data_IF_489486803025
#
_entry.id   IF_489486803025
#
_cell.length_a   1.000
_cell.length_b   1.000
_cell.length_c   1.000
_cell.angle_alpha   90.00
_cell.angle_beta   90.00
_cell.angle_gamma   90.00
#
_symmetry.space_group_name_H-M   'P 1'
#
loop_
_entity.id
_entity.type
_entity.pdbx_description
1 polymer ?
#
# COMPACT_ATOMS: atom_id res chain seq x y z
N UNK A 1 -17.75 -8.49 -26.70
CA UNK A 1 -17.45 -6.84 -25.76
C UNK A 1 -17.34 -7.20 -24.48
N UNK A 2 -16.43 -7.11 -23.36
CA UNK A 2 -16.48 -7.61 -22.18
C UNK A 2 -16.92 -6.81 -21.40
N UNK A 3 -17.81 -7.03 -20.45
CA UNK A 3 -18.58 -6.78 -19.55
C UNK A 3 -17.61 -6.07 -18.20
N UNK A 4 -18.19 -4.82 -17.72
CA UNK A 4 -17.10 -4.29 -16.26
C UNK A 4 -16.92 -4.74 -15.17
N UNK A 5 -17.27 -6.07 -14.95
CA UNK A 5 -17.15 -7.02 -14.25
C UNK A 5 -15.89 -8.25 -14.40
N UNK A 6 -15.98 -8.36 -15.46
CA UNK A 6 -15.04 -9.33 -16.21
C UNK A 6 -13.83 -8.92 -16.08
N UNK A 7 -13.65 -7.25 -16.46
CA UNK A 7 -12.30 -6.49 -16.12
C UNK A 7 -11.83 -6.39 -14.78
N UNK A 8 -12.50 -6.41 -13.84
CA UNK A 8 -12.23 -6.43 -12.64
C UNK A 8 -11.81 -7.97 -11.91
N UNK A 9 -12.52 -8.84 -12.57
CA UNK A 9 -12.35 -10.71 -12.39
C UNK A 9 -11.08 -11.10 -13.09
N UNK A 10 -10.61 -10.30 -14.10
CA UNK A 10 -9.21 -10.36 -14.87
C UNK A 10 -8.16 -9.51 -14.17
N UNK A 11 -8.69 -8.69 -13.02
CA UNK A 11 -7.30 -7.98 -12.60
C UNK A 11 -7.33 -8.73 -11.29
N UNK A 12 -7.94 -9.24 -10.65
CA UNK A 12 -7.86 -10.53 -9.88
C UNK A 12 -6.89 -11.70 -9.85
N UNK A 13 -6.90 -11.95 -11.20
CA UNK A 13 -6.25 -13.22 -11.59
C UNK A 13 -4.44 -12.55 -11.48
N UNK A 14 -3.91 -12.71 -10.74
CA UNK A 14 -2.56 -12.96 -10.30
C UNK A 14 -1.70 -13.66 -11.17
N UNK A 15 -2.11 -14.84 -11.21
CA UNK A 15 -1.53 -16.41 -12.01
C UNK A 15 -2.58 -16.57 -13.23
N UNK A 16 -1.76 -16.48 -14.37
CA UNK A 16 -2.36 -16.41 -15.50
C UNK A 16 -2.55 -18.02 -16.22
N UNK A 17 -3.30 -18.82 -16.62
CA UNK A 17 -3.73 -20.30 -17.18
C UNK A 17 -2.93 -19.98 -18.51
N UNK A 18 -2.26 -21.12 -19.27
CA UNK A 18 -1.65 -20.47 -20.12
C UNK A 18 -0.30 -19.79 -20.82
N UNK A 19 0.31 -18.98 -19.68
CA UNK A 19 1.27 -18.14 -20.06
C UNK A 19 2.82 -18.51 -20.60
N UNK A 20 3.08 -20.11 -19.97
CA UNK A 20 3.83 -20.90 -20.74
C UNK A 20 4.21 -21.30 -21.82
N UNK A 21 4.48 -20.97 -22.66
CA UNK A 21 4.60 -20.82 -24.51
C UNK A 21 6.13 -21.44 -24.08
N UNK A 22 6.33 -23.14 -24.49
CA UNK A 22 7.61 -23.91 -24.60
C UNK A 22 8.51 -23.53 -26.03
N UNK A 23 7.90 -22.91 -27.35
CA UNK A 23 8.84 -22.89 -28.43
C UNK A 23 8.92 -21.11 -28.15
N UNK A 24 8.96 -20.35 -27.20
CA UNK A 24 9.63 -19.28 -26.52
C UNK A 24 10.79 -19.64 -25.85
N UNK A 25 10.47 -20.09 -24.69
CA UNK A 25 11.58 -20.19 -23.30
C UNK A 25 12.93 -21.25 -23.75
N UNK A 26 12.37 -22.04 -24.54
CA UNK A 26 13.04 -23.06 -24.86
C UNK A 26 14.20 -22.68 -25.63
N UNK A 27 14.67 -21.59 -25.67
CA UNK A 27 15.29 -20.98 -27.07
C UNK A 27 16.56 -19.35 -26.17
N UNK A 28 15.87 -19.81 -24.78
CA UNK A 28 16.44 -18.43 -23.77
C UNK A 28 17.93 -18.93 -23.39
N UNK A 29 19.10 -18.76 -22.38
CA UNK A 29 19.78 -19.47 -21.66
C UNK A 29 19.09 -19.13 -19.83
N UNK A 30 19.41 -19.72 -18.99
CA UNK A 30 19.47 -19.34 -17.78
C UNK A 30 19.30 -20.75 -17.03
N UNK A 31 18.47 -20.42 -15.77
CA UNK A 31 18.74 -21.40 -15.10
C UNK A 31 16.71 -21.82 -15.05
N UNK A 32 16.77 -22.99 -15.54
CA UNK A 32 15.33 -23.49 -15.35
C UNK A 32 14.68 -24.64 -14.46
N UNK A 33 13.43 -23.89 -14.22
CA UNK A 33 12.44 -24.86 -13.44
C UNK A 33 12.27 -26.25 -13.56
N UNK A 34 12.10 -27.03 -12.79
CA UNK A 34 11.54 -28.30 -13.42
C UNK A 34 10.74 -28.81 -12.38
N UNK A 35 10.28 -29.95 -12.41
CA UNK A 35 9.01 -30.46 -11.91
C UNK A 35 10.26 -31.37 -10.74
N UNK A 36 11.78 -31.42 -10.68
CA UNK A 36 12.44 -31.95 -9.54
C UNK A 36 12.50 -31.03 -8.17
N UNK A 37 12.68 -29.20 -8.88
CA UNK A 37 13.14 -28.41 -7.64
C UNK A 37 11.72 -28.82 -6.43
N UNK A 38 12.07 -27.91 -5.43
CA UNK A 38 11.34 -27.64 -4.51
C UNK A 38 11.68 -26.29 -3.73
N UNK A 39 10.13 -25.42 -3.40
CA UNK A 39 10.41 -24.04 -2.82
C UNK A 39 10.37 -24.35 -1.10
N UNK A 40 11.56 -23.95 -0.52
CA UNK A 40 12.17 -24.22 0.69
C UNK A 40 12.14 -22.96 1.27
N UNK A 41 11.70 -22.80 2.51
CA UNK A 41 11.73 -21.92 3.49
C UNK A 41 11.86 -22.12 4.99
N UNK A 42 12.70 -21.16 5.99
CA UNK A 42 12.69 -21.29 7.05
C UNK A 42 11.57 -22.04 8.32
N UNK A 43 12.08 -23.30 9.08
CA UNK A 43 10.88 -23.85 9.76
C UNK A 43 9.90 -22.82 10.55
N UNK A 44 10.60 -21.86 11.20
CA UNK A 44 9.50 -21.14 12.05
C UNK A 44 9.51 -19.50 11.11
N UNK A 45 8.94 -19.79 9.77
CA UNK A 45 8.60 -18.75 8.87
C UNK A 45 7.22 -18.12 9.55
N UNK A 46 7.68 -16.71 9.10
CA UNK A 46 5.98 -16.26 9.75
C UNK A 46 5.16 -16.42 8.16
N UNK A 47 4.21 -15.68 8.48
CA UNK A 47 3.21 -16.00 8.17
C UNK A 47 3.31 -14.94 6.08
N UNK A 48 4.03 -13.66 6.01
CA UNK A 48 3.99 -13.22 4.99
C UNK A 48 4.94 -14.27 4.08
N UNK A 49 6.42 -15.16 4.76
CA UNK A 49 7.10 -16.04 4.12
C UNK A 49 6.17 -17.03 4.08
N UNK A 50 5.29 -17.44 4.66
CA UNK A 50 4.40 -18.58 4.23
C UNK A 50 3.66 -18.14 3.06
N UNK A 51 2.98 -17.23 3.57
CA UNK A 51 2.21 -16.51 2.19
C UNK A 51 3.21 -16.45 0.41
N UNK A 52 4.40 -16.20 0.46
CA UNK A 52 5.19 -15.69 -0.71
C UNK A 52 5.19 -17.26 -1.19
N UNK A 53 5.71 -18.61 -0.44
CA UNK A 53 6.09 -19.57 -0.56
C UNK A 53 4.95 -20.38 -1.48
N UNK A 54 3.80 -20.27 -0.36
CA UNK A 54 2.71 -20.90 -1.48
C UNK A 54 2.03 -20.07 -2.84
N UNK A 55 2.26 -18.77 -2.45
CA UNK A 55 1.91 -17.80 -3.83
C UNK A 55 2.70 -18.32 -4.93
N UNK A 56 4.18 -18.26 -4.95
CA UNK A 56 5.22 -18.77 -5.90
C UNK A 56 5.06 -20.01 -6.52
N UNK A 57 4.73 -21.26 -5.24
CA UNK A 57 4.05 -22.67 -5.50
C UNK A 57 2.71 -22.45 -6.55
N UNK A 58 1.82 -21.41 -6.49
CA UNK A 58 0.63 -21.70 -6.66
C UNK A 58 0.86 -21.13 -8.51
N UNK A 59 1.68 -19.79 -8.44
CA UNK A 59 2.69 -19.43 -9.89
C UNK A 59 2.87 -20.34 -10.55
N UNK A 60 3.79 -21.23 -10.60
CA UNK A 60 4.61 -22.50 -10.98
C UNK A 60 2.84 -23.44 -11.33
N UNK A 61 2.49 -23.77 -10.58
CA UNK A 61 1.17 -24.86 -10.74
C UNK A 61 0.39 -23.85 -11.82
N UNK A 62 0.05 -22.62 -12.08
CA UNK A 62 -1.44 -22.19 -12.89
C UNK A 62 -0.48 -21.79 -13.77
N UNK A 63 0.79 -20.81 -13.86
CA UNK A 63 1.09 -20.04 -15.27
C UNK A 63 2.85 -20.70 -15.73
N UNK A 64 3.04 -21.96 -15.04
CA UNK A 64 3.79 -22.58 -15.70
C UNK A 64 3.91 -24.23 -15.75
N UNK A 65 2.96 -24.63 -15.46
CA UNK A 65 2.21 -25.92 -15.37
C UNK A 65 3.13 -26.62 -14.81
N UNK A 66 4.04 -26.22 -13.80
CA UNK A 66 4.79 -27.35 -13.20
C UNK A 66 4.52 -27.36 -11.17
N UNK A 67 4.20 -28.61 -11.15
CA UNK A 67 3.62 -29.20 -9.53
C UNK A 67 4.85 -28.90 -8.30
N UNK A 68 5.44 -27.93 -7.83
CA UNK A 68 6.51 -27.78 -6.94
C UNK A 68 6.22 -28.05 -5.23
N UNK A 69 6.57 -28.95 -4.85
CA UNK A 69 6.75 -28.92 -3.49
C UNK A 69 6.87 -27.30 -2.69
N UNK A 70 6.69 -27.37 -1.16
CA UNK A 70 6.41 -26.01 -0.56
C UNK A 70 6.57 -26.62 0.89
N UNK A 71 8.16 -26.67 1.51
CA UNK A 71 8.05 -26.85 3.07
C UNK A 71 9.41 -26.30 3.47
N UNK A 72 9.43 -26.81 4.78
CA UNK A 72 10.06 -26.05 5.47
C UNK A 72 11.40 -26.71 4.97
N UNK A 73 13.01 -26.06 5.22
CA UNK A 73 14.01 -26.29 4.86
C UNK A 73 14.80 -26.68 5.83
N UNK A 74 14.95 -28.33 5.80
CA UNK A 74 16.41 -28.89 6.70
C UNK A 74 17.74 -27.95 6.51
N UNK A 75 18.47 -28.14 7.82
CA UNK A 75 19.79 -27.87 8.35
C UNK A 75 20.67 -28.68 7.22
N UNK A 76 21.61 -27.91 7.07
CA UNK A 76 22.34 -28.52 5.44
C UNK A 76 21.94 -28.91 4.56
N UNK A 77 21.01 -28.57 4.29
CA UNK A 77 20.11 -28.63 2.99
C UNK A 77 21.21 -27.93 1.60
N UNK A 78 21.25 -28.18 0.51
CA UNK A 78 22.43 -27.65 -0.84
C UNK A 78 21.10 -26.79 -1.17
N UNK A 79 21.76 -25.89 -2.15
CA UNK A 79 20.68 -24.73 -2.48
C UNK A 79 20.28 -24.96 -3.95
N UNK A 80 21.30 -26.34 -4.87
CA UNK A 80 20.94 -26.73 -6.04
C UNK A 80 19.53 -27.62 -6.45
N UNK A 81 18.85 -27.22 -7.46
CA UNK A 81 17.67 -27.48 -7.34
C UNK A 81 16.53 -27.33 -6.83
N UNK A 82 16.97 -25.70 -6.19
CA UNK A 82 15.89 -25.00 -5.05
C UNK A 82 15.97 -23.86 -5.24
N UNK A 83 14.12 -23.55 -5.11
CA UNK A 83 14.10 -21.91 -4.76
C UNK A 83 14.29 -21.88 -3.32
N UNK A 84 14.89 -21.26 -2.58
CA UNK A 84 15.21 -20.84 -1.00
C UNK A 84 14.62 -19.17 -0.82
N UNK A 85 13.63 -19.16 -0.22
CA UNK A 85 13.15 -18.34 0.40
C UNK A 85 13.55 -17.97 1.67
N UNK A 86 14.20 -16.72 2.28
CA UNK A 86 14.46 -16.25 3.22
C UNK A 86 14.59 -14.71 3.46
N UNK A 87 15.01 -14.04 4.34
CA UNK A 87 15.04 -12.79 4.88
C UNK A 87 16.06 -12.68 5.80
N UNK A 88 16.39 -11.23 5.62
CA UNK A 88 18.06 -11.67 6.50
C UNK A 88 17.81 -11.76 7.97
N UNK A 89 16.83 -11.92 8.87
CA UNK A 89 16.82 -12.38 10.04
C UNK A 89 17.20 -13.49 10.18
N UNK A 90 16.91 -14.37 9.43
CA UNK A 90 17.16 -15.83 9.30
C UNK A 90 17.82 -16.19 8.01
N UNK A 91 18.88 -15.25 7.62
CA UNK A 91 20.44 -15.99 6.47
C UNK A 91 20.79 -14.05 6.57
N UNK A 92 21.42 -13.81 7.69
CA UNK A 92 22.07 -12.37 7.37
C UNK A 92 23.14 -12.18 6.30
N UNK A 93 24.05 -13.28 6.15
CA UNK A 93 24.94 -13.47 5.19
C UNK A 93 24.32 -13.07 3.63
N UNK A 94 22.93 -13.22 3.47
CA UNK A 94 22.49 -12.78 2.21
C UNK A 94 22.03 -11.96 1.67
N UNK A 95 21.51 -11.19 3.29
CA UNK A 95 21.12 -10.12 2.97
C UNK A 95 21.15 -8.82 2.05
N UNK A 96 20.33 -8.48 1.31
CA UNK A 96 20.57 -7.36 0.20
C UNK A 96 21.16 -5.77 0.83
N UNK A 97 22.11 -5.76 0.13
CA UNK A 97 22.98 -4.20 0.71
C UNK A 97 21.76 -3.01 1.20
N UNK A 98 20.58 -3.20 1.48
CA UNK A 98 19.16 -2.37 1.67
C UNK A 98 18.70 -2.56 3.36
N UNK A 99 18.35 -1.11 3.47
CA UNK A 99 17.79 -1.63 4.92
C UNK A 99 16.38 -1.34 4.46
N UNK A 100 15.65 -0.65 3.73
CA UNK A 100 14.20 -0.41 3.42
C UNK A 100 13.29 -1.81 3.53
N UNK A 101 12.40 -2.19 4.17
CA UNK A 101 11.57 -3.38 4.87
C UNK A 101 11.58 -4.54 3.28
N UNK A 102 10.71 -3.62 2.32
CA UNK A 102 10.04 -4.20 1.32
C UNK A 102 11.80 -4.24 0.02
N UNK A 103 12.71 -4.06 0.45
CA UNK A 103 14.33 -4.45 -0.22
C UNK A 103 14.53 -6.00 -0.29
N UNK A 104 14.96 -6.55 -1.58
CA UNK A 104 15.16 -7.86 -1.97
C UNK A 104 16.31 -8.44 -2.59
N UNK A 105 17.35 -9.26 -2.38
CA UNK A 105 18.09 -9.85 -3.46
C UNK A 105 17.88 -10.84 -3.63
N UNK A 106 18.02 -11.13 -5.09
CA UNK A 106 17.68 -12.24 -5.41
C UNK A 106 19.25 -13.21 -6.28
N UNK A 107 19.50 -14.19 -6.34
CA UNK A 107 20.49 -14.64 -6.62
C UNK A 107 20.28 -16.12 -7.38
N UNK A 108 20.72 -16.37 -8.66
CA UNK A 108 20.33 -17.26 -9.34
C UNK A 108 21.43 -18.14 -10.12
N UNK A 109 21.61 -19.11 -9.69
CA UNK A 109 22.74 -20.27 -10.04
C UNK A 109 22.52 -21.79 -10.25
N UNK A 110 22.70 -22.71 -10.21
CA UNK A 110 22.01 -23.64 -9.72
C UNK A 110 20.88 -24.27 -8.75
N UNK A 111 20.75 -22.98 -8.14
CA UNK A 111 19.58 -23.07 -6.91
C UNK A 111 19.05 -21.59 -7.67
N UNK A 112 18.36 -20.81 -6.71
CA UNK A 112 17.59 -19.80 -7.04
C UNK A 112 17.62 -19.74 -5.56
N UNK A 113 17.88 -18.45 -4.99
CA UNK A 113 17.82 -17.35 -3.40
C UNK A 113 17.36 -16.75 -3.85
N UNK A 114 16.04 -15.86 -2.72
CA UNK A 114 15.60 -14.70 -2.42
C UNK A 114 15.43 -14.41 -1.22
N UNK A 115 15.79 -13.46 -0.91
CA UNK A 115 16.55 -12.81 0.50
C UNK A 115 15.87 -11.62 0.37
N UNK A 116 15.09 -11.09 1.21
CA UNK A 116 14.33 -10.05 1.74
C UNK A 116 14.89 -9.36 2.82
N UNK A 117 15.36 -8.03 3.20
CA UNK A 117 15.24 -7.01 3.96
C UNK A 117 14.63 -7.85 5.73
N UNK A 118 13.32 -7.82 5.16
CA UNK A 118 11.80 -8.52 5.73
C UNK A 118 11.23 -9.92 5.09
N UNK A 119 10.69 -10.32 5.53
CA UNK A 119 9.34 -11.34 5.08
C UNK A 119 8.88 -10.60 3.84
N UNK A 120 8.02 -9.20 3.82
CA UNK A 120 8.30 -8.34 2.81
C UNK A 120 8.58 -8.21 1.66
N UNK A 121 10.39 -7.84 2.02
CA UNK A 121 11.28 -8.21 1.38
C UNK A 121 11.48 -9.12 0.29
N UNK A 122 11.05 -9.97 0.75
CA UNK A 122 11.34 -11.77 0.04
C UNK A 122 10.12 -12.06 -0.67
N UNK A 123 8.81 -11.58 -0.24
CA UNK A 123 7.37 -11.73 -1.19
C UNK A 123 7.79 -10.98 -2.39
N UNK A 124 8.01 -9.97 -2.19
CA UNK A 124 8.28 -8.75 -3.50
C UNK A 124 9.32 -9.01 -4.22
N UNK A 125 10.50 -10.08 -4.08
CA UNK A 125 11.58 -10.82 -4.65
C UNK A 125 10.66 -11.81 -5.61
N UNK A 126 9.93 -12.86 -4.77
CA UNK A 126 8.94 -13.72 -5.53
C UNK A 126 7.93 -13.12 -6.82
N UNK A 127 7.83 -12.38 -6.38
CA UNK A 127 6.97 -11.44 -7.01
C UNK A 127 7.53 -11.00 -8.69
N UNK A 128 9.35 -10.65 -8.22
CA UNK A 128 9.66 -10.10 -9.11
C UNK A 128 10.29 -11.46 -9.65
N UNK A 129 10.54 -12.42 -9.67
CA UNK A 129 11.13 -13.73 -10.28
C UNK A 129 9.43 -14.25 -10.65
N UNK A 130 8.38 -14.00 -10.79
CA UNK A 130 7.26 -14.48 -11.60
C UNK A 130 7.35 -13.68 -12.47
N UNK A 131 7.17 -12.13 -12.45
CA UNK A 131 6.99 -11.35 -12.99
C UNK A 131 7.78 -11.58 -14.82
N UNK A 132 9.34 -11.87 -14.34
CA UNK A 132 10.68 -12.14 -15.36
C UNK A 132 10.18 -13.94 -16.23
N UNK A 133 9.55 -14.36 -15.09
CA UNK A 133 9.50 -15.64 -16.05
C UNK A 133 8.18 -15.92 -16.71
N UNK A 134 6.94 -15.06 -16.54
CA UNK A 134 5.79 -13.94 -16.82
C UNK A 134 6.66 -13.81 -18.32
N UNK A 135 7.62 -12.74 -18.29
CA UNK A 135 8.10 -12.23 -19.60
C UNK A 135 8.72 -13.06 -20.78
N UNK A 136 9.51 -14.04 -19.98
CA UNK A 136 10.31 -15.28 -20.46
C UNK A 136 8.54 -16.22 -20.79
N UNK A 137 7.83 -16.45 -20.84
CA UNK A 137 6.64 -17.52 -20.96
C UNK A 137 7.02 -18.44 -20.82
N UNK A 138 8.10 -19.05 -19.71
CA UNK A 138 8.79 -20.24 -19.22
C UNK A 138 9.52 -19.98 -17.83
N UNK A 139 9.42 -21.31 -17.02
CA UNK A 139 10.00 -21.52 -15.76
C UNK A 139 11.55 -21.46 -15.98
N UNK A 140 11.86 -20.30 -16.94
CA UNK A 140 13.46 -19.80 -16.80
C UNK A 140 14.00 -18.53 -16.40
N UNK A 141 15.04 -18.40 -15.63
CA UNK A 141 15.42 -17.04 -15.71
C UNK A 141 16.75 -17.15 -15.68
N UNK A 142 17.31 -15.30 -16.19
CA UNK A 142 18.90 -15.28 -16.24
C UNK A 142 19.63 -15.17 -14.67
N UNK A 143 20.89 -16.21 -15.19
CA UNK A 143 21.66 -16.46 -14.32
C UNK A 143 22.36 -15.08 -13.93
N UNK A 144 22.71 -14.42 -12.14
CA UNK A 144 23.43 -14.07 -11.83
C UNK A 144 22.47 -12.71 -10.86
N UNK A 145 23.42 -11.80 -10.12
CA UNK A 145 22.64 -11.32 -8.74
C UNK A 145 21.30 -9.95 -9.14
N UNK A 146 20.48 -9.98 -8.33
CA UNK A 146 19.75 -8.71 -8.67
C UNK A 146 19.48 -8.17 -7.25
N UNK A 147 19.64 -6.63 -6.80
CA UNK A 147 19.19 -6.72 -6.06
C UNK A 147 18.39 -5.00 -5.75
N UNK A 148 17.36 -5.24 -5.45
CA UNK A 148 16.07 -3.72 -5.87
C UNK A 148 15.57 -3.46 -4.05
N UNK A 149 15.02 -2.49 -4.58
CA UNK A 149 14.26 -1.67 -3.54
C UNK A 149 13.10 -1.16 -3.84
N UNK A 150 11.86 -0.51 -3.29
CA UNK A 150 11.12 0.49 -3.59
C UNK A 150 11.84 1.88 -3.77
N UNK A 151 11.73 2.76 -4.83
CA UNK A 151 11.51 4.07 -5.12
C UNK A 151 10.77 5.05 -3.42
N UNK A 152 9.79 4.58 -4.06
CA UNK A 152 9.06 5.16 -2.67
C UNK A 152 8.21 4.03 -1.25
N UNK A 153 7.73 4.61 -0.49
CA UNK A 153 7.61 3.94 0.85
C UNK A 153 6.74 4.89 1.23
N UNK A 154 5.16 4.41 1.83
CA UNK A 154 4.50 3.68 1.44
C UNK A 154 3.82 3.63 -0.22
N UNK A 155 4.05 2.46 -0.94
CA UNK A 155 3.22 2.83 -1.77
C UNK A 155 1.56 1.94 -2.03
N UNK A 156 0.66 3.15 -1.60
CA UNK A 156 -0.83 2.50 -0.87
C UNK A 156 -1.58 2.94 -2.44
N UNK A 157 -2.97 1.86 -2.19
CA UNK A 157 -3.64 2.37 -3.26
C UNK A 157 -5.24 1.90 -2.09
N UNK A 158 -6.44 2.85 -2.82
CA UNK A 158 -7.33 2.72 -2.03
C UNK A 158 -8.88 2.28 -2.99
N UNK A 159 -9.81 1.65 -2.85
CA UNK A 159 -10.66 1.24 -3.60
C UNK A 159 -11.85 2.35 -4.70
N UNK A 160 -11.34 3.12 -4.17
CA UNK A 160 -11.86 4.31 -5.06
C UNK A 160 -13.61 4.88 -4.19
N UNK A 161 -14.68 4.97 -4.45
CA UNK A 161 -15.76 4.71 -3.98
C UNK A 161 -16.30 3.31 -3.71
N UNK A 162 -15.68 2.13 -4.15
CA UNK A 162 -16.52 1.41 -4.11
C UNK A 162 -16.57 0.29 -3.28
N UNK A 163 -15.59 -0.33 -3.07
CA UNK A 163 -15.99 -1.76 -2.28
C UNK A 163 -14.73 -1.59 -1.45
N UNK A 164 -14.83 -1.35 -0.17
CA UNK A 164 -14.11 -1.58 0.94
C UNK A 164 -13.47 -2.84 1.74
N UNK A 165 -14.19 -3.82 1.44
CA UNK A 165 -13.89 -5.32 1.36
C UNK A 165 -12.67 -5.58 1.51
N UNK A 166 -12.08 -5.33 0.51
CA UNK A 166 -10.85 -6.03 0.65
C UNK A 166 -10.69 -7.34 0.36
N UNK A 167 -11.58 -8.19 -0.64
CA UNK A 167 -11.13 -9.81 -0.42
C UNK A 167 -9.76 -10.38 -0.29
N UNK A 168 -9.48 -11.25 -0.40
CA UNK A 168 -7.91 -11.91 0.05
C UNK A 168 -7.30 -11.35 -1.60
N UNK A 169 -8.13 -11.78 -2.64
CA UNK A 169 -7.96 -11.96 -3.85
C UNK A 169 -7.43 -10.45 -4.52
N UNK A 170 -8.25 -9.57 -3.62
CA UNK A 170 -7.98 -8.12 -3.55
C UNK A 170 -6.47 -7.61 -3.59
N UNK A 171 -6.19 -8.26 -2.20
CA UNK A 171 -4.75 -7.47 -1.17
C UNK A 171 -3.87 -8.35 -1.92
N UNK A 172 -3.71 -9.45 -2.18
CA UNK A 172 -3.22 -10.03 -3.23
C UNK A 172 -2.59 -9.48 -4.62
N UNK A 173 -3.64 -9.39 -4.96
CA UNK A 173 -3.44 -8.83 -6.54
C UNK A 173 -2.89 -7.47 -6.14
N UNK A 174 -2.99 -6.67 -5.53
CA UNK A 174 -2.53 -5.34 -4.82
C UNK A 174 -0.73 -5.55 -4.80
N UNK A 175 -0.58 -5.98 -3.55
CA UNK A 175 0.73 -6.76 -3.57
C UNK A 175 1.50 -7.01 -4.65
N UNK A 176 0.59 -7.92 -5.62
CA UNK A 176 1.74 -8.41 -6.94
C UNK A 176 1.97 -7.21 -8.17
N UNK A 177 0.90 -6.07 -8.07
CA UNK A 177 1.55 -4.65 -8.28
C UNK A 177 2.52 -3.74 -7.71
N UNK A 178 3.05 -4.09 -6.78
CA UNK A 178 4.12 -3.82 -5.83
C UNK A 178 3.28 -3.23 -4.85
N UNK A 179 2.64 -3.00 -4.35
CA UNK A 179 2.04 -2.23 -3.43
C UNK A 179 2.27 -3.03 -1.89
N UNK A 180 2.16 -1.66 -0.85
CA UNK A 180 2.32 -2.11 0.33
C UNK A 180 1.80 -1.63 1.23
N UNK A 181 0.61 -0.68 0.87
CA UNK A 181 -0.55 -0.40 1.86
C UNK A 181 -1.62 -0.31 1.13
N UNK A 182 -3.27 -0.38 2.42
CA UNK A 182 -4.18 -0.39 1.86
C UNK A 182 -4.46 0.99 2.28
N UNK A 183 -5.27 1.88 1.83
CA UNK A 183 -5.89 2.87 2.42
C UNK A 183 -7.70 2.39 2.40
N UNK A 184 -7.99 2.79 3.65
CA UNK A 184 -9.76 1.88 3.85
C UNK A 184 -10.57 3.61 4.16
N UNK A 185 -11.22 4.15 3.89
CA UNK A 185 -12.68 5.16 3.83
C UNK A 185 -12.96 4.66 5.34
N UNK A 186 -12.54 5.37 6.13
CA UNK A 186 -13.02 5.55 7.59
C UNK A 186 -13.68 6.50 8.41
N UNK A 187 -15.08 5.92 8.32
CA UNK A 187 -16.34 7.16 9.39
C UNK A 187 -16.38 6.97 10.61
N UNK A 188 -16.10 5.71 10.77
CA UNK A 188 -16.02 5.60 12.26
C UNK A 188 -15.37 4.32 12.81
N UNK A 189 -15.05 3.91 14.09
CA UNK A 189 -14.91 2.28 14.16
C UNK A 189 -15.32 1.06 13.24
N UNK A 190 -15.04 1.17 12.33
CA UNK A 190 -15.33 0.00 11.88
C UNK A 190 -16.34 -0.23 10.88
N UNK A 191 -16.37 1.48 10.49
CA UNK A 191 -17.13 1.64 9.97
C UNK A 191 -17.11 2.55 8.83
N UNK A 192 -17.61 1.95 7.30
CA UNK A 192 -16.92 2.36 6.31
C UNK A 192 -18.09 3.46 5.35
N UNK A 193 -17.88 4.18 4.35
CA UNK A 193 -18.84 4.59 3.71
C UNK A 193 -20.11 3.69 2.82
N UNK A 194 -19.60 2.53 2.56
CA UNK A 194 -20.65 1.41 2.52
C UNK A 194 -21.21 0.36 3.58
N UNK A 195 -20.94 0.69 4.85
CA UNK A 195 -21.16 0.10 5.64
C UNK A 195 -20.07 -0.40 6.76
N UNK A 196 -20.10 -1.85 7.38
CA UNK A 196 -19.42 -1.89 8.38
C UNK A 196 -18.48 -3.20 7.73
N UNK A 197 -17.20 -2.61 8.66
CA UNK A 197 -16.09 -3.46 7.59
C UNK A 197 -14.81 -3.76 9.51
N UNK A 198 -15.02 -5.15 9.47
CA UNK A 198 -14.22 -5.21 10.48
C UNK A 198 -12.57 -5.08 10.61
N UNK A 199 -12.09 -3.61 10.55
CA UNK A 199 -10.81 -3.16 10.50
C UNK A 199 -9.39 -4.25 11.27
N UNK A 200 -9.66 -4.61 12.68
CA UNK A 200 -9.08 -5.38 12.45
C UNK A 200 -8.45 -6.58 11.96
N UNK A 201 -9.81 -7.36 11.61
CA UNK A 201 -9.88 -8.40 10.21
C UNK A 201 -8.90 -8.01 9.23
N UNK A 202 -9.53 -7.02 8.71
CA UNK A 202 -8.62 -6.60 7.34
C UNK A 202 -7.12 -6.27 7.91
N UNK A 203 -6.77 -5.48 8.61
CA UNK A 203 -5.41 -5.58 9.15
C UNK A 203 -4.95 -6.70 9.47
N UNK A 204 -4.85 -7.87 9.89
CA UNK A 204 -4.64 -8.98 9.99
C UNK A 204 -4.69 -9.96 8.61
N UNK A 205 -5.47 -9.84 7.80
CA UNK A 205 -5.74 -10.36 6.51
C UNK A 205 -4.35 -9.77 5.71
N UNK A 206 -4.17 -8.10 5.43
CA UNK A 206 -3.32 -7.34 4.93
C UNK A 206 -1.86 -7.72 5.61
N UNK A 207 -1.69 -7.81 6.91
CA UNK A 207 -0.59 -8.01 7.45
C UNK A 207 0.18 -9.03 6.57
N UNK A 208 -0.32 -10.69 6.90
CA UNK A 208 -0.26 -11.79 6.56
C UNK A 208 -0.02 -11.60 4.28
N UNK A 209 -0.18 -10.94 3.65
CA UNK A 209 0.63 -10.32 2.53
C UNK A 209 1.29 -9.54 2.41
N UNK A 210 2.00 -9.19 3.51
CA UNK A 210 3.18 -8.00 3.24
C UNK A 210 2.41 -6.51 3.31
N UNK A 211 0.85 -6.29 3.33
CA UNK A 211 0.38 -4.95 3.58
C UNK A 211 0.52 -4.70 4.81
N UNK A 212 0.75 -2.95 4.78
CA UNK A 212 -0.38 -2.40 5.80
C UNK A 212 -1.50 -1.46 5.67
N UNK A 213 -2.17 -1.51 6.42
CA UNK A 213 -3.14 -0.71 6.27
C UNK A 213 -3.28 1.02 6.99
N UNK A 214 -3.74 2.10 6.45
CA UNK A 214 -4.12 3.19 6.58
C UNK A 214 -5.51 3.86 6.78
N UNK A 215 -5.59 4.16 7.39
CA UNK A 215 -7.41 4.71 7.70
C UNK A 215 -7.59 5.97 6.77
N UNK A 216 -7.92 6.42 6.13
CA UNK A 216 -8.51 7.53 4.77
C UNK A 216 -9.39 8.14 5.72
N UNK A 217 -9.22 9.04 6.39
CA UNK A 217 -10.23 9.64 7.21
C UNK A 217 -11.67 10.39 6.74
N UNK A 218 -12.30 9.62 6.70
CA UNK A 218 -13.90 10.61 6.63
C UNK A 218 -14.68 10.79 8.06
N UNK A 219 -14.15 10.86 9.09
CA UNK A 219 -14.46 11.40 10.38
C UNK A 219 -15.05 13.42 9.99
N UNK A 220 -16.37 13.59 10.69
CA UNK A 220 -16.19 14.72 10.42
C UNK A 220 -15.93 15.49 11.70
N UNK A 221 -15.21 16.56 11.09
CA UNK A 221 -14.67 17.61 12.50
C UNK A 221 -14.70 18.31 12.76
N UNK A 222 -16.23 18.32 13.64
CA UNK A 222 -17.17 19.94 13.88
C UNK A 222 -16.18 20.64 15.03
N UNK A 223 -14.79 20.33 15.46
CA UNK A 223 -14.63 21.30 16.53
C UNK A 223 -13.49 22.07 15.91
N UNK A 224 -13.26 23.31 16.35
CA UNK A 224 -12.08 24.11 16.22
C UNK A 224 -11.07 23.64 17.27
N UNK A 225 -9.59 23.61 16.71
CA UNK A 225 -8.87 23.39 17.90
C UNK A 225 -8.52 23.95 19.01
N UNK A 226 -9.41 25.34 19.28
CA UNK A 226 -9.50 26.24 20.49
C UNK A 226 -10.45 25.64 21.03
N UNK A 227 -11.40 24.85 20.81
CA UNK A 227 -12.52 24.70 21.74
C UNK A 227 -12.05 23.76 22.35
N UNK A 228 -12.70 24.21 23.37
CA UNK A 228 -12.53 23.61 24.74
C UNK A 228 -12.68 21.99 25.10
N UNK A 229 -13.79 21.53 24.42
CA UNK A 229 -13.95 20.42 24.29
C UNK A 229 -13.55 19.60 22.55
N UNK A 230 -12.77 20.13 21.96
CA UNK A 230 -12.00 19.76 21.20
C UNK A 230 -11.35 18.14 21.22
N UNK A 231 -10.29 18.21 22.67
CA UNK A 231 -9.08 17.53 22.89
C UNK A 231 -10.29 15.66 22.82
N UNK A 232 -11.33 16.17 24.14
CA UNK A 232 -12.50 14.92 24.42
C UNK A 232 -13.27 14.82 22.59
N UNK A 233 -13.57 15.26 21.90
CA UNK A 233 -14.09 15.11 20.88
C UNK A 233 -13.37 14.04 20.24
N UNK A 234 -11.87 14.49 19.76
CA UNK A 234 -11.37 14.23 18.47
C UNK A 234 -10.68 12.82 19.70
N UNK A 235 -10.78 12.34 20.73
CA UNK A 235 -10.25 11.97 21.50
C UNK A 235 -11.19 10.67 21.64
N UNK A 236 -12.46 10.61 21.21
CA UNK A 236 -13.40 10.01 21.28
C UNK A 236 -13.91 9.50 19.64
N UNK A 237 -13.15 10.00 18.66
CA UNK A 237 -12.94 9.41 17.47
C UNK A 237 -11.68 8.96 16.85
N UNK A 238 -10.60 9.45 16.51
CA UNK A 238 -9.31 9.04 16.24
C UNK A 238 -8.44 8.30 17.45
N UNK A 239 -8.82 8.76 18.38
CA UNK A 239 -8.05 8.16 20.00
C UNK A 239 -9.02 6.82 19.66
N UNK A 240 -10.09 6.29 19.73
CA UNK A 240 -11.05 5.68 20.06
C UNK A 240 -10.34 4.39 18.76
N UNK A 241 -10.75 4.92 17.42
CA UNK A 241 -10.47 4.22 16.48
C UNK A 241 -8.49 3.13 16.49
N UNK A 242 -7.77 4.31 16.85
CA UNK A 242 -6.28 4.03 17.25
C UNK A 242 -6.30 3.03 18.36
N UNK A 243 -6.79 2.98 19.34
CA UNK A 243 -6.77 2.52 20.60
C UNK A 243 -7.53 0.80 20.61
N UNK A 244 -8.41 0.69 19.33
CA UNK A 244 -9.00 -0.74 19.27
C UNK A 244 -8.52 -0.57 18.01
N UNK A 245 -7.90 -0.53 17.11
CA UNK A 245 -7.11 -1.35 15.93
C UNK A 245 -5.43 -0.51 15.82
N UNK A 246 -4.85 -1.09 16.70
CA UNK A 246 -3.62 -0.92 16.70
C UNK A 246 -2.50 -1.46 15.93
N UNK A 247 -2.86 -2.41 15.48
CA UNK A 247 -2.15 -2.71 14.09
C UNK A 247 -2.47 -1.62 12.94
N UNK A 248 -3.22 -0.78 12.88
CA UNK A 248 -3.46 0.41 11.82
C UNK A 248 -2.31 1.21 11.86
N UNK A 249 -1.35 1.28 10.47
CA UNK A 249 -0.07 1.96 10.34
C UNK A 249 -0.12 4.03 10.40
N UNK A 250 -1.10 3.88 9.96
CA UNK A 250 -1.29 5.38 10.35
C UNK A 250 -2.48 5.84 9.99
N UNK A 251 -2.78 7.07 9.57
CA UNK A 251 -4.13 8.20 8.74
C UNK A 251 -3.87 8.87 7.87
N UNK A 252 -4.41 8.84 6.90
CA UNK A 252 -4.54 10.16 5.66
C UNK A 252 -5.80 10.51 5.79
N UNK A 253 -5.62 11.88 5.91
CA UNK A 253 -6.31 13.59 5.98
C UNK A 253 -6.42 14.29 4.82
N UNK A 254 -7.56 14.23 4.23
CA UNK A 254 -7.54 14.85 2.68
C UNK A 254 -8.19 16.13 3.68
N UNK A 255 -8.34 18.10 2.92
CA UNK A 255 -8.94 18.87 3.50
C UNK A 255 -10.02 18.36 2.88
N UNK A 256 -10.40 18.35 1.76
CA UNK A 256 -12.21 17.81 1.74
C UNK A 256 -12.77 16.75 2.26
N UNK A 257 -12.33 15.98 2.84
CA UNK A 257 -12.87 15.05 3.66
C UNK A 257 -12.77 15.32 5.08
N UNK A 258 -12.06 16.37 5.54
CA UNK A 258 -12.01 16.86 7.23
C UNK A 258 -11.75 18.22 7.56
N UNK A 259 -12.72 18.51 6.65
CA UNK A 259 -13.06 19.95 7.29
C UNK A 259 -13.37 19.79 8.35
N UNK A 260 -12.70 21.06 9.36
CA UNK A 260 -13.41 21.56 10.34
C UNK A 260 -13.57 23.45 10.25
N UNK A 261 -14.32 23.71 11.25
CA UNK A 261 -14.84 25.20 11.19
C UNK A 261 -13.35 26.11 11.72
N UNK A 262 -12.73 26.37 10.52
CA UNK A 262 -11.40 27.20 10.75
C UNK A 262 -12.20 28.77 11.10
N UNK A 263 -11.03 29.90 11.37
CA UNK A 263 -11.30 30.66 11.84
C UNK A 263 -10.55 31.65 10.70
N UNK A 264 -10.15 30.95 9.85
CA UNK A 264 -9.21 31.87 8.64
C UNK A 264 -10.62 32.72 7.35
N UNK A 265 -10.20 34.19 7.66
CA UNK A 265 -10.91 34.40 7.37
C UNK A 265 -11.69 34.63 5.33
N UNK A 266 -10.29 33.76 4.82
CA UNK A 266 -10.66 33.87 3.43
C UNK A 266 -11.71 32.33 3.03
N UNK A 267 -11.87 31.68 4.04
CA UNK A 267 -12.66 30.95 4.20
C UNK A 267 -14.66 31.19 4.93
N UNK A 268 -15.07 29.94 4.48
CA UNK A 268 -16.58 30.18 5.09
C UNK A 268 -16.64 29.60 6.60
N UNK A 269 -15.74 29.49 7.03
CA UNK A 269 -15.79 29.22 8.36
C UNK A 269 -16.48 27.81 8.90
N UNK A 270 -17.28 27.26 7.86
CA UNK A 270 -18.09 26.07 8.34
C UNK A 270 -17.99 24.70 7.13
N UNK A 271 -18.57 24.05 7.73
CA UNK A 271 -18.46 22.90 6.60
C UNK A 271 -19.20 22.85 5.50
N UNK A 272 -18.55 22.03 4.38
CA UNK A 272 -19.46 22.75 3.04
C UNK A 272 -20.82 22.59 2.99
N UNK A 273 -21.21 21.23 3.64
CA UNK A 273 -22.98 21.12 3.76
C UNK A 273 -23.45 22.10 4.43
N UNK A 274 -22.87 23.06 4.96
CA UNK A 274 -23.55 24.34 6.39
C UNK A 274 -23.27 25.17 5.69
N UNK A 275 -22.95 25.48 4.56
CA UNK A 275 -22.78 27.13 3.88
C UNK A 275 -23.97 27.73 3.94
N UNK A 276 -24.14 28.73 4.24
CA UNK A 276 -25.70 30.00 4.15
C UNK A 276 -25.43 29.63 3.06
N UNK A 277 -26.67 30.10 2.02
CA UNK A 277 -26.85 30.88 1.11
C UNK A 277 -26.28 32.14 0.73
N UNK A 278 -25.95 31.83 -0.79
CA UNK A 278 -25.15 33.49 -1.02
C UNK A 278 -24.03 33.45 -0.39
N UNK A 279 -23.18 32.42 0.49
CA UNK A 279 -21.56 32.18 0.94
C UNK A 279 -20.95 31.98 -0.47
N UNK A 280 -19.68 32.58 -0.76
CA UNK A 280 -18.88 32.62 -2.00
C UNK A 280 -17.87 31.93 -1.54
N UNK A 281 -17.24 32.24 -0.41
CA UNK A 281 -15.95 31.72 0.02
C UNK A 281 -16.01 30.10 0.01
N UNK A 282 -14.46 29.60 -0.39
CA UNK A 282 -14.70 27.75 0.09
C UNK A 282 -14.83 27.51 1.19
N UNK A 283 -14.99 26.48 1.54
CA UNK A 283 -14.87 25.33 3.04
C UNK A 283 -13.50 25.48 3.15
N UNK A 284 -13.06 25.48 4.47
CA UNK A 284 -12.36 24.82 5.47
C UNK A 284 -11.16 23.42 4.69
N UNK A 285 -12.29 22.58 4.12
CA UNK A 285 -11.37 21.96 3.04
C UNK A 285 -10.86 21.94 1.97
N UNK A 286 -11.63 23.21 1.41
CA UNK A 286 -10.80 23.84 -0.09
C UNK A 286 -9.78 24.83 0.13
N UNK A 287 -9.33 25.48 0.91
CA UNK A 287 -8.62 26.49 0.76
C UNK A 287 -7.12 26.01 2.68
N UNK A 288 -6.04 26.39 1.87
CA UNK A 288 -5.17 26.33 2.95
C UNK A 288 -5.01 27.25 3.77
N UNK A 289 -5.80 26.92 5.12
CA UNK A 289 -6.58 27.50 6.11
C UNK A 289 -5.00 28.03 7.21
N UNK A 290 -4.45 29.12 7.81
CA UNK A 290 -3.97 29.25 8.73
C UNK A 290 -3.92 28.23 9.85
N UNK A 291 -5.06 28.01 10.41
CA UNK A 291 -5.10 27.16 11.42
C UNK A 291 -4.94 25.53 11.36
N UNK A 292 -4.92 25.24 9.72
CA UNK A 292 -4.62 23.67 10.08
C UNK A 292 -3.50 23.40 10.69
N UNK A 293 -2.57 23.49 10.82
CA UNK A 293 -1.00 22.97 11.52
C UNK A 293 -1.34 22.95 13.34
N UNK A 294 -2.14 23.95 13.90
CA UNK A 294 -3.08 23.29 15.20
C UNK A 294 -3.63 22.43 15.18
N UNK A 295 -4.71 22.26 14.31
CA UNK A 295 -5.69 20.90 14.19
C UNK A 295 -5.21 19.64 13.79
N UNK A 296 -4.37 19.92 13.26
CA UNK A 296 -2.87 18.77 12.56
C UNK A 296 -2.24 17.86 14.03
N UNK A 297 -1.77 19.22 14.42
CA UNK A 297 -1.31 18.74 16.28
C UNK A 297 -1.65 18.09 17.55
N UNK A 298 -3.47 18.97 17.46
CA UNK A 298 -4.18 18.07 18.21
C UNK A 298 -4.39 16.61 17.88
N UNK A 299 -5.08 15.90 16.52
CA UNK A 299 -5.40 15.28 16.08
C UNK A 299 -3.89 14.03 16.03
N UNK A 300 -2.95 14.31 15.69
CA UNK A 300 -1.60 14.07 15.61
C UNK A 300 -1.12 13.15 17.16
N UNK A 301 -1.20 14.60 17.97
CA UNK A 301 -1.06 14.02 19.23
C UNK A 301 -1.82 13.27 20.39
N UNK A 302 -3.40 13.45 19.63
CA UNK A 302 -4.09 12.29 20.16
C UNK A 302 -4.36 11.17 19.56
N UNK A 303 -3.75 10.59 18.78
CA UNK A 303 -3.29 8.95 17.84
C UNK A 303 -1.99 8.47 18.57
N UNK A 304 -0.94 9.35 18.10
CA UNK A 304 0.37 9.18 19.22
C UNK A 304 -0.08 8.72 20.51
N UNK A 305 -0.76 8.76 21.09
CA UNK A 305 -0.85 8.74 22.31
C UNK A 305 -1.24 6.86 22.62
N UNK A 306 -1.59 6.26 21.57
CA UNK A 306 -2.21 5.12 21.13
C UNK A 306 -1.52 4.18 20.15
N UNK A 307 -0.80 4.85 19.52
CA UNK A 307 0.11 4.36 18.20
C UNK A 307 1.88 5.53 18.30
N UNK A 308 2.66 5.33 18.79
CA UNK A 308 3.63 6.62 19.23
C UNK A 308 4.40 7.15 17.62
N UNK A 309 4.27 5.62 17.19
CA UNK A 309 4.95 5.47 15.53
C UNK A 309 3.78 5.60 14.51
N UNK A 310 2.68 6.09 14.33
CA UNK A 310 1.87 6.24 13.80
C UNK A 310 1.78 7.47 12.50
N UNK A 311 2.03 6.26 11.64
CA UNK A 311 2.33 8.06 10.21
C UNK A 311 1.27 8.81 9.96
N UNK A 312 1.63 9.80 10.06
CA UNK A 312 0.30 10.73 9.85
C UNK A 312 0.49 11.57 8.47
N UNK A 313 -0.17 11.04 7.44
CA UNK A 313 -0.15 11.89 6.20
C UNK A 313 -1.44 12.68 5.78
N UNK A 314 -0.65 14.50 5.49
CA UNK A 314 -1.91 15.12 5.12
C UNK A 314 -1.67 15.30 3.70
N UNK A 315 -3.02 15.34 2.83
CA UNK A 315 -3.01 15.13 1.63
C UNK A 315 -3.69 16.63 1.25
N UNK A 316 -3.05 17.99 0.59
CA UNK A 316 -3.29 18.92 -0.42
C UNK A 316 -4.25 18.83 -1.79
N UNK A 317 -5.29 18.18 -1.41
CA UNK A 317 -6.01 17.39 -2.75
C UNK A 317 -6.68 18.84 -3.54
N UNK A 318 -7.51 19.56 -2.51
CA UNK A 318 -8.24 20.33 -3.15
C UNK A 318 -7.51 21.87 -3.59
N UNK A 319 -5.94 22.41 -3.36
CA UNK A 319 -5.71 23.63 -3.08
C UNK A 319 -4.95 23.98 -4.24
N UNK A 320 -5.55 23.18 -5.49
CA UNK A 320 -4.21 23.49 -6.63
C UNK A 320 -5.40 24.76 -7.48
N UNK A 321 -6.50 25.00 -6.91
CA UNK A 321 -7.08 26.28 -7.07
C UNK A 321 -6.92 27.72 -6.49
N UNK A 322 -5.83 27.64 -5.60
CA UNK A 322 -5.94 28.56 -4.37
C UNK A 322 -4.68 29.10 -5.29
N UNK A 323 -4.14 30.23 -4.73
CA UNK A 323 -2.81 30.92 -4.96
C UNK A 323 -1.44 30.05 -4.51
N UNK A 324 -0.84 30.06 -5.07
CA UNK A 324 0.67 28.99 -4.87
C UNK A 324 1.01 29.54 -3.51
N UNK A 325 1.47 30.81 -3.40
CA UNK A 325 2.34 31.77 -2.94
C UNK A 325 1.34 31.46 -1.18
N UNK A 326 -0.14 31.39 -1.30
CA UNK A 326 -1.22 30.80 0.10
C UNK A 326 -0.78 29.39 0.33
N UNK A 327 -0.54 28.48 -0.84
CA UNK A 327 -0.24 26.74 -0.38
C UNK A 327 1.26 26.99 0.41
N UNK A 328 2.02 27.48 -0.13
CA UNK A 328 3.48 27.42 -0.08
C UNK A 328 3.52 28.20 1.58
N UNK A 329 3.48 28.80 1.67
CA UNK A 329 2.99 29.64 3.20
C UNK A 329 2.67 28.77 3.96
N UNK A 330 1.26 28.22 4.42
CA UNK A 330 0.93 27.28 5.16
C UNK A 330 1.74 25.63 5.07
N UNK A 331 2.25 24.99 4.05
CA UNK A 331 2.93 24.08 3.89
C UNK A 331 4.61 24.18 4.40
N UNK A 332 5.04 25.32 4.42
CA UNK A 332 6.13 25.66 5.50
C UNK A 332 5.96 25.92 6.87
N UNK A 333 4.55 26.02 7.15
CA UNK A 333 3.91 25.99 8.46
C UNK A 333 3.88 24.38 9.08
N UNK A 334 3.45 23.77 8.51
CA UNK A 334 2.99 22.11 8.69
C UNK A 334 4.37 21.63 9.43
N UNK A 335 4.02 20.54 10.68
CA UNK A 335 5.07 19.87 11.58
C UNK A 335 5.74 19.07 10.35
N UNK A 336 6.94 18.45 10.44
CA UNK A 336 7.97 18.07 9.82
C UNK A 336 7.87 16.51 10.16
N UNK A 337 7.28 15.77 11.31
CA UNK A 337 7.27 14.80 11.67
C UNK A 337 5.96 14.23 10.92
N UNK A 338 5.50 14.20 10.13
CA UNK A 338 4.15 13.97 9.36
C UNK A 338 4.81 13.96 7.70
N UNK A 339 3.97 13.16 7.19
CA UNK A 339 4.20 12.99 5.56
C UNK A 339 3.08 14.21 5.05
N UNK A 340 3.53 14.90 3.60
CA UNK A 340 3.16 15.80 3.14
C UNK A 340 2.79 14.54 1.74
N UNK A 341 1.11 14.42 1.11
CA UNK A 341 0.83 14.01 0.25
C UNK A 341 0.56 15.12 -0.72
N UNK A 342 0.99 15.32 -2.07
CA UNK A 342 0.41 16.13 -3.43
C UNK A 342 -0.43 15.39 -4.30
N UNK A 343 -1.00 15.98 -4.97
CA UNK A 343 -1.67 15.45 -6.32
C UNK A 343 -1.04 15.94 -7.70
N UNK A 344 -0.19 15.09 -8.15
CA UNK A 344 0.53 15.20 -9.20
C UNK A 344 -0.46 15.44 -10.42
N UNK A 345 0.26 16.49 -11.00
CA UNK A 345 -0.20 16.77 -12.22
C UNK A 345 -1.64 17.70 -12.08
N UNK A 346 -2.85 17.67 -11.33
CA UNK A 346 -4.07 17.53 -10.86
C UNK A 346 -4.76 19.12 -11.75
N UNK A 347 -4.04 19.74 -11.57
CA UNK A 347 -4.07 21.13 -12.32
C UNK A 347 -3.37 21.66 -13.02
N UNK A 348 -2.60 20.87 -14.15
CA UNK A 348 -2.05 21.42 -15.27
C UNK A 348 -2.67 21.56 -16.33
N UNK A 349 -2.39 22.77 -17.40
CA UNK A 349 -3.01 23.30 -17.79
C UNK A 349 -3.51 21.96 -19.53
N UNK A 350 -4.09 20.94 -20.02
CA UNK A 350 -4.02 20.15 -20.46
C UNK A 350 -4.49 20.36 -22.27
N UNK A 351 -3.22 20.81 -22.56
CA UNK A 351 -3.71 20.84 -24.33
C UNK A 351 -3.63 19.31 -25.10
N UNK A 352 -4.78 19.11 -24.85
CA UNK A 352 -5.24 17.67 -25.84
C UNK A 352 -4.68 17.80 -27.08
N UNK A 353 -3.91 17.22 -27.83
CA UNK A 353 -3.51 16.71 -29.69
C UNK A 353 -4.99 17.10 -30.08
N UNK A 354 -4.73 17.47 -31.20
CA UNK A 354 -5.99 17.76 -32.55
C UNK A 354 -6.62 16.68 -32.25
N UNK A 355 -8.20 16.23 -32.25
CA UNK A 355 -8.71 14.96 -32.29
C UNK A 355 -8.60 14.02 -30.89
N UNK A 356 -8.34 14.48 -30.20
CA UNK A 356 -8.73 13.84 -29.11
C UNK A 356 -9.36 14.17 -27.66
N UNK A 357 -10.48 13.53 -27.96
CA UNK A 357 -11.42 13.95 -26.90
C UNK A 357 -11.06 13.45 -25.25
N UNK A 358 -11.11 14.27 -24.30
CA UNK A 358 -10.63 14.04 -23.06
C UNK A 358 -12.20 13.44 -22.41
#
# INVERSE_FOLDING_TARGET
>A
MERNYQFRERLLEVHKKGLRDDAIWTKLTGTTVDESWEIVYPADADRVLLHAAHDLRDFFEVSMNLCLRARPRKDGEPLEGRITLTDAAHTPALAPAYTEPAAYKLDVGDGITVCGTTPRGTLQGCFYLERRMGIHRGPIIERGTVEKKPLFSPRMVHSGFGLDDFPDAHINAAAHMGMDALLVFTKDLNITPHGYLDFNNLIYRAAGMGMDVYAYSYYKSPKHPDDPDAPAFYESTYGNLFKNCPGLRGVTLVGESVEFPSRDPHTSGCLRLEKKPGETRPSPGWYPCYDYPEWINLVKGIIRKYKPDADFVFWTYNWGYVNEEARIALIETLPTDISLQVTYEMFEQFHPRPGVTV
#
